data_IF_604908125976
#
_entry.id   IF_604908125976
#
_cell.length_a   1.000
_cell.length_b   1.000
_cell.length_c   1.000
_cell.angle_alpha   90.00
_cell.angle_beta   90.00
_cell.angle_gamma   90.00
#
_symmetry.space_group_name_H-M   'P 1'
#
loop_
_entity.id
_entity.type
_entity.pdbx_description
1 polymer ?
#
# COMPACT_ATOMS: atom_id res chain seq x y z
N UNK A 1 -2.64 2.97 -4.68
CA UNK A 1 -2.24 3.29 -3.65
C UNK A 1 -2.02 4.84 -2.89
N UNK A 2 -1.83 5.38 -3.95
CA UNK A 2 -1.47 7.20 -3.70
C UNK A 2 -2.96 7.86 -3.28
N UNK A 3 -3.71 7.17 -4.16
CA UNK A 3 -5.15 8.13 -3.67
C UNK A 3 -5.70 7.55 -2.62
N UNK A 4 -5.85 6.57 -2.58
CA UNK A 4 -6.07 6.12 -0.38
C UNK A 4 -5.61 6.44 -0.05
N UNK A 5 -3.76 6.78 0.16
CA UNK A 5 -3.28 7.20 1.46
C UNK A 5 -4.13 8.90 1.19
N UNK A 6 -4.09 9.59 0.35
CA UNK A 6 -4.29 11.18 0.04
C UNK A 6 -5.80 10.83 0.55
N UNK A 7 -6.78 10.30 0.92
CA UNK A 7 -7.96 9.66 1.28
C UNK A 7 -8.05 9.83 2.86
N UNK A 8 -7.12 9.14 3.64
CA UNK A 8 -6.38 8.97 5.23
C UNK A 8 -6.67 10.10 5.75
N UNK A 9 -6.99 10.03 6.62
CA UNK A 9 -6.83 11.43 8.11
C UNK A 9 -5.73 11.02 9.18
N UNK A 10 -5.19 9.91 9.09
CA UNK A 10 -3.96 9.26 9.92
C UNK A 10 -2.99 9.31 9.17
N UNK A 11 -3.02 9.54 7.43
CA UNK A 11 -1.88 9.25 7.18
C UNK A 11 -1.25 11.04 6.76
N UNK A 12 -0.04 11.47 7.35
CA UNK A 12 0.31 12.52 7.58
C UNK A 12 1.12 13.06 6.50
N UNK A 13 2.00 12.04 5.50
CA UNK A 13 2.91 11.66 4.79
C UNK A 13 2.70 10.63 3.20
N UNK A 14 2.50 10.85 2.20
CA UNK A 14 2.59 10.54 1.09
C UNK A 14 3.88 10.04 0.36
N UNK A 15 4.71 9.08 0.44
CA UNK A 15 5.97 9.12 -0.46
C UNK A 15 5.69 7.82 -1.22
N UNK A 16 5.81 7.92 -2.82
CA UNK A 16 6.20 6.50 -3.46
C UNK A 16 7.86 6.18 -3.99
N UNK A 17 8.21 5.58 -3.18
CA UNK A 17 9.47 5.14 -3.92
C UNK A 17 9.58 4.37 -5.11
N UNK A 18 10.09 4.75 -5.97
CA UNK A 18 10.15 4.59 -7.53
C UNK A 18 11.51 3.96 -7.98
N UNK A 19 11.78 3.59 -9.03
CA UNK A 19 13.09 3.58 -10.03
C UNK A 19 13.44 4.52 -11.38
N UNK A 20 12.30 5.00 -11.48
CA UNK A 20 11.88 5.57 -12.95
C UNK A 20 11.36 7.05 -13.22
N UNK A 21 11.87 7.52 -13.93
CA UNK A 21 11.30 9.11 -14.01
C UNK A 21 9.90 8.71 -14.42
N UNK A 22 9.51 8.07 -14.90
CA UNK A 22 8.43 8.12 -15.73
C UNK A 22 7.18 7.67 -14.43
N UNK A 23 7.67 6.89 -13.51
CA UNK A 23 6.88 6.58 -12.01
C UNK A 23 7.12 7.49 -11.29
N UNK A 24 8.19 8.92 -10.97
CA UNK A 24 8.20 9.62 -10.16
C UNK A 24 7.23 10.77 -10.87
N UNK A 25 7.30 10.87 -11.86
CA UNK A 25 6.09 12.13 -12.63
C UNK A 25 5.04 11.45 -12.32
N UNK A 26 4.37 10.28 -12.68
CA UNK A 26 2.91 9.51 -11.99
C UNK A 26 2.94 10.38 -10.73
N UNK A 27 3.81 9.62 -9.91
CA UNK A 27 3.97 9.74 -8.34
C UNK A 27 3.46 11.19 -7.56
N UNK A 28 4.06 12.32 -8.02
CA UNK A 28 4.33 13.43 -8.13
C UNK A 28 3.11 13.96 -8.04
N UNK A 29 2.24 13.72 -9.73
CA UNK A 29 0.74 13.90 -9.98
C UNK A 29 0.06 13.81 -9.27
N UNK A 30 -0.11 12.38 -8.88
CA UNK A 30 -1.47 12.07 -7.44
C UNK A 30 -0.50 12.35 -6.21
N UNK A 31 0.01 13.38 -6.31
CA UNK A 31 0.50 13.81 -5.13
C UNK A 31 1.06 13.50 -3.24
N UNK A 32 2.19 12.56 -4.44
CA UNK A 32 2.93 11.79 -3.17
C UNK A 32 4.18 12.38 -3.62
N UNK A 33 5.12 12.61 -2.30
CA UNK A 33 6.24 12.53 -2.25
C UNK A 33 7.54 11.67 -3.34
N UNK A 34 8.21 11.69 -3.86
CA UNK A 34 8.90 11.24 -4.60
C UNK A 34 10.16 10.57 -3.49
N UNK A 35 10.69 9.05 -3.77
CA UNK A 35 11.97 8.76 -3.25
C UNK A 35 12.81 8.12 -4.37
N UNK A 36 13.48 8.52 -5.17
CA UNK A 36 13.71 8.23 -6.28
C UNK A 36 14.99 6.70 -5.88
N UNK A 37 15.07 5.54 -6.51
CA UNK A 37 16.05 4.32 -6.36
C UNK A 37 16.66 4.07 -7.49
N UNK A 38 18.08 3.76 -7.76
CA UNK A 38 19.25 3.41 -8.80
C UNK A 38 18.73 1.51 -8.97
N UNK A 39 17.75 0.99 -8.58
CA UNK A 39 17.73 -0.15 -8.67
C UNK A 39 16.40 -0.78 -8.49
N UNK A 40 16.24 -1.75 -9.40
CA UNK A 40 14.61 -2.20 -10.02
C UNK A 40 14.85 -3.75 -8.97
N UNK A 41 13.94 -3.87 -7.96
CA UNK A 41 13.61 -4.87 -6.97
C UNK A 41 12.43 -5.70 -7.15
N UNK A 42 12.47 -6.64 -7.35
CA UNK A 42 11.87 -7.67 -7.42
C UNK A 42 10.77 -8.29 -5.96
N UNK A 43 11.57 -8.36 -5.02
CA UNK A 43 10.79 -8.73 -4.15
C UNK A 43 11.04 -8.59 -2.48
N UNK A 44 12.21 -7.70 -1.84
CA UNK A 44 12.03 -7.13 -1.02
C UNK A 44 11.66 -6.34 -0.54
N UNK A 45 10.50 -6.08 0.01
CA UNK A 45 9.70 -5.04 1.39
C UNK A 45 11.10 -4.36 2.29
N UNK A 46 11.77 -4.95 3.04
CA UNK A 46 12.51 -4.54 3.68
C UNK A 46 13.72 -3.42 3.42
N UNK A 47 14.21 -3.96 1.91
CA UNK A 47 15.65 -2.66 1.46
C UNK A 47 14.70 -1.45 1.25
N UNK A 48 13.49 -1.55 0.45
CA UNK A 48 13.49 0.13 -0.59
C UNK A 48 12.71 0.96 1.30
N UNK A 49 12.41 0.20 2.54
CA UNK A 49 11.91 0.54 3.54
C UNK A 49 13.06 1.42 4.10
N UNK A 50 13.82 0.68 4.48
CA UNK A 50 15.14 1.17 4.90
C UNK A 50 15.81 2.61 4.04
N UNK A 51 15.44 1.81 2.23
CA UNK A 51 16.01 2.99 1.75
C UNK A 51 15.11 4.29 2.04
N UNK A 52 13.72 4.59 2.30
CA UNK A 52 13.06 5.32 1.96
C UNK A 52 13.44 6.17 4.01
N UNK A 53 13.77 5.17 4.95
CA UNK A 53 13.78 5.40 6.11
C UNK A 53 15.47 6.47 6.17
N UNK A 54 16.50 6.22 5.28
CA UNK A 54 17.43 6.67 5.43
C UNK A 54 17.31 8.21 5.12
N UNK A 55 16.30 8.48 4.03
CA UNK A 55 16.15 9.96 3.15
C UNK A 55 15.76 10.57 4.12
N UNK A 56 15.25 10.33 4.90
CA UNK A 56 14.11 11.69 5.71
C UNK A 56 15.23 11.74 7.20
N UNK A 57 15.04 13.11 7.76
CA UNK A 57 16.05 13.80 8.38
C UNK A 57 15.10 13.33 9.49
N UNK A 58 13.91 13.59 9.55
CA UNK A 58 12.84 13.11 11.23
C UNK A 58 12.05 12.08 10.59
N UNK A 59 12.23 10.99 11.00
CA UNK A 59 12.01 9.31 10.98
C UNK A 59 10.54 8.91 11.63
N UNK A 60 9.47 8.97 10.26
CA UNK A 60 8.15 8.83 10.91
C UNK A 60 7.97 7.73 11.85
N UNK A 61 7.43 7.81 12.94
CA UNK A 61 7.13 6.84 14.07
C UNK A 61 6.18 5.50 13.72
N UNK A 62 5.83 5.64 12.37
CA UNK A 62 5.14 4.78 11.81
C UNK A 62 5.05 4.41 10.57
N UNK A 63 5.37 3.12 9.67
CA UNK A 63 4.98 3.20 8.16
C UNK A 63 3.53 2.48 7.72
N UNK A 64 2.75 3.19 6.77
CA UNK A 64 1.55 2.52 6.32
C UNK A 64 2.49 1.99 4.74
N UNK A 65 2.22 0.50 4.36
CA UNK A 65 2.90 0.41 3.41
C UNK A 65 1.55 -0.31 2.55
N UNK A 66 1.09 0.17 1.80
CA UNK A 66 0.61 -0.25 0.35
C UNK A 66 1.05 0.00 -0.98
N UNK A 67 0.52 -1.65 -1.56
CA UNK A 67 1.49 -1.85 -2.55
C UNK A 67 -0.01 -1.67 -3.57
N UNK A 68 0.97 -1.12 -5.23
CA UNK A 68 -0.03 -0.52 -6.21
C UNK A 68 -0.97 -1.54 -6.44
N UNK A 69 -0.47 -3.10 -6.67
CA UNK A 69 -1.18 -4.06 -6.95
C UNK A 69 -2.84 -4.68 -6.55
N UNK A 70 -2.68 -3.85 -5.27
CA UNK A 70 -4.11 -3.66 -4.07
C UNK A 70 -5.46 -2.67 -4.64
N UNK A 71 -5.19 -2.52 -6.10
CA UNK A 71 -6.04 -1.09 -6.33
C UNK A 71 -7.19 -0.75 -6.22
N UNK A 72 -8.24 -1.29 -5.25
CA UNK A 72 -10.06 -1.53 -5.05
C UNK A 72 -9.65 -1.17 -3.19
N UNK A 73 -9.08 -1.45 -2.63
CA UNK A 73 -8.70 -1.14 -1.52
C UNK A 73 -9.67 -0.07 -0.81
N UNK A 74 -10.79 -0.57 0.39
CA UNK A 74 -11.12 0.97 0.68
C UNK A 74 -10.36 1.87 1.78
N UNK A 75 -10.70 3.22 1.89
CA UNK A 75 -9.94 4.04 2.42
C UNK A 75 -9.91 3.80 3.89
N UNK A 76 -11.19 4.10 3.75
CA UNK A 76 -11.77 4.15 5.40
C UNK A 76 -11.58 2.98 6.24
N UNK A 77 -11.43 1.76 5.81
CA UNK A 77 -10.69 0.43 6.40
C UNK A 77 -9.37 1.01 6.61
N UNK A 78 -8.29 1.57 5.66
CA UNK A 78 -7.51 1.76 5.60
C UNK A 78 -6.85 2.80 6.89
N UNK A 79 -8.04 3.58 6.49
CA UNK A 79 -7.64 5.00 8.01
C UNK A 79 -7.83 4.16 9.28
N UNK A 80 -8.74 3.48 9.42
CA UNK A 80 -9.38 2.96 10.86
C UNK A 80 -8.40 2.29 11.30
N UNK A 81 -7.72 1.46 10.57
CA UNK A 81 -6.59 0.84 11.15
C UNK A 81 -5.25 1.36 11.24
N UNK A 82 -5.04 2.55 10.72
CA UNK A 82 -3.99 3.39 10.67
C UNK A 82 -4.14 4.40 12.04
N UNK A 83 -5.48 4.60 12.68
CA UNK A 83 -5.99 5.85 13.85
C UNK A 83 -5.13 4.51 14.94
N UNK A 84 -4.67 3.73 15.28
CA UNK A 84 -4.28 2.84 16.22
C UNK A 84 -3.22 1.93 15.96
N UNK A 85 -2.49 2.35 15.87
CA UNK A 85 -1.06 2.10 15.27
C UNK A 85 -0.17 0.57 15.69
N UNK A 86 -0.68 -0.72 15.48
CA UNK A 86 0.35 -1.88 16.14
C UNK A 86 0.97 -2.17 14.69
N UNK A 87 1.77 -3.18 15.00
CA UNK A 87 2.65 -3.57 13.53
C UNK A 87 1.11 -4.92 13.51
N UNK A 88 0.67 -4.84 12.28
CA UNK A 88 0.15 -5.92 11.54
C UNK A 88 0.08 -5.61 10.07
N UNK A 89 -0.51 -6.66 9.85
CA UNK A 89 -0.39 -7.20 8.25
C UNK A 89 -2.20 -7.63 7.65
N UNK A 90 -2.10 -7.45 7.08
CA UNK A 90 -3.63 -7.70 6.09
C UNK A 90 -3.28 -8.75 5.21
N UNK A 91 -4.71 -9.68 5.10
CA UNK A 91 -4.94 -10.81 4.90
C UNK A 91 -6.34 -10.96 4.01
N UNK A 92 -6.26 -11.49 2.81
CA UNK A 92 -7.13 -11.73 2.33
C UNK A 92 -7.52 -13.77 2.24
N UNK A 93 -8.83 -13.87 2.91
CA UNK A 93 -9.56 -14.84 2.90
C UNK A 93 -9.98 -16.01 1.43
N UNK A 94 -8.87 -16.99 0.98
CA UNK A 94 -9.28 -17.76 0.18
C UNK A 94 -10.13 -18.68 0.08
N UNK A 95 -11.59 -18.73 -0.21
CA UNK A 95 -12.81 -19.25 0.26
C UNK A 95 -12.12 -20.95 -0.76
N UNK A 96 -11.62 -20.94 -1.40
CA UNK A 96 -11.69 -22.09 -1.94
C UNK A 96 -10.61 -23.74 -1.71
N UNK A 97 -9.62 -22.58 -0.84
CA UNK A 97 -8.67 -23.33 -0.16
C UNK A 97 -8.95 -23.25 1.29
N UNK A 98 -9.57 -22.85 1.91
CA UNK A 98 -10.20 -22.16 3.53
C UNK A 98 -8.59 -21.80 3.78
N UNK A 99 -7.92 -20.68 3.59
CA UNK A 99 -6.59 -20.28 4.00
C UNK A 99 -6.89 -19.02 3.50
N UNK A 100 -6.03 -18.53 4.60
CA UNK A 100 -5.63 -16.99 4.87
C UNK A 100 -4.20 -16.33 4.02
N UNK A 101 -4.12 -15.28 3.12
CA UNK A 101 -3.25 -15.40 1.99
C UNK A 101 -2.64 -14.13 2.77
N UNK A 102 -1.02 -13.61 2.62
CA UNK A 102 -1.08 -12.22 3.30
C UNK A 102 -1.30 -11.12 1.56
N UNK A 103 -1.61 -10.30 1.75
CA UNK A 103 -2.18 -9.33 0.65
C UNK A 103 -1.10 -8.14 0.67
N UNK A 104 -0.89 -7.22 -0.13
CA UNK A 104 -0.91 -6.11 -0.22
C UNK A 104 -2.10 -4.82 -0.01
N UNK A 105 -2.65 -5.14 0.88
CA UNK A 105 -3.84 -4.10 1.21
C UNK A 105 -3.08 -2.92 1.81
N UNK A 106 -2.94 -3.70 3.17
CA UNK A 106 -1.93 -2.72 3.65
C UNK A 106 -0.94 -3.64 5.05
N UNK A 107 0.19 -2.94 4.71
CA UNK A 107 1.18 -3.75 6.02
C UNK A 107 1.65 -2.10 7.22
N UNK A 108 1.64 -2.35 8.71
CA UNK A 108 1.81 -1.37 9.24
C UNK A 108 2.60 -1.76 10.01
N UNK A 109 3.85 -0.99 10.28
CA UNK A 109 4.82 -1.31 11.44
C UNK A 109 5.54 -0.16 12.26
N UNK A 110 6.30 -0.14 12.66
CA UNK A 110 7.10 0.97 13.35
C UNK A 110 8.06 0.96 12.93
N UNK A 111 8.74 2.36 12.74
CA UNK A 111 10.04 2.52 12.02
C UNK A 111 11.23 1.82 12.85
N UNK A 112 11.33 1.96 13.82
CA UNK A 112 12.09 1.13 14.45
C UNK A 112 12.68 -0.25 14.33
N UNK A 113 11.11 -1.11 13.87
CA UNK A 113 11.00 -2.45 13.45
C UNK A 113 12.08 -2.63 12.45
N UNK A 114 11.73 -1.72 10.97
CA UNK A 114 12.45 -1.83 9.90
C UNK A 114 14.03 -2.01 9.90
N UNK A 115 14.20 -0.94 10.82
CA UNK A 115 15.71 -0.02 10.92
C UNK A 115 16.54 -1.75 12.11
N UNK A 116 15.44 -2.32 13.08
CA UNK A 116 16.29 -3.25 13.96
C UNK A 116 16.35 -4.68 13.98
N UNK A 117 15.24 -4.83 12.75
CA UNK A 117 15.32 -6.35 12.31
C UNK A 117 15.70 -6.88 11.42
N UNK A 118 16.26 -8.09 10.96
CA UNK A 118 16.61 -8.54 10.13
C UNK A 118 15.41 -9.27 8.83
N UNK A 119 14.85 -8.90 9.35
CA UNK A 119 13.57 -9.59 8.78
C UNK A 119 12.08 -8.80 9.36
N UNK A 120 11.47 -8.25 8.52
CA UNK A 120 10.24 -7.39 8.67
C UNK A 120 9.18 -8.23 9.67
N UNK A 121 9.10 -9.38 9.47
CA UNK A 121 8.19 -9.82 10.16
C UNK A 121 8.11 -11.45 10.90
N UNK A 122 9.60 -10.86 11.44
CA UNK A 122 10.38 -12.40 12.51
C UNK A 122 9.17 -11.83 13.66
N UNK A 123 8.31 -12.30 14.12
CA UNK A 123 8.20 -12.43 15.68
C UNK A 123 7.08 -11.56 16.19
N UNK A 124 7.07 -10.37 15.21
CA UNK A 124 6.00 -8.89 15.79
C UNK A 124 4.86 -8.64 15.33
N UNK A 125 4.39 -9.59 14.28
CA UNK A 125 2.83 -9.88 14.03
C UNK A 125 2.11 -10.01 15.34
N UNK A 126 1.94 -8.91 15.62
CA UNK A 126 0.88 -9.07 17.02
C UNK A 126 -0.62 -9.43 16.75
N UNK A 127 -1.09 -8.68 15.32
CA UNK A 127 -2.11 -9.17 14.69
C UNK A 127 -2.36 -9.32 13.79
N UNK A 128 -3.17 -10.35 12.83
CA UNK A 128 -3.80 -10.26 11.41
C UNK A 128 -4.93 -9.91 11.38
N UNK A 129 -5.35 -8.93 10.38
CA UNK A 129 -6.21 -8.60 10.25
C UNK A 129 -6.78 -9.52 8.85
N UNK A 130 -8.27 -9.95 8.66
CA UNK A 130 -8.62 -10.25 7.03
C UNK A 130 -9.66 -9.03 6.72
N UNK A 131 -9.11 -8.38 6.03
CA UNK A 131 -9.80 -7.46 4.85
C UNK A 131 -10.68 -8.25 4.05
N UNK A 132 -11.82 -7.53 3.31
CA UNK A 132 -12.50 -8.06 2.52
C UNK A 132 -11.75 -8.41 1.27
N UNK A 133 -11.79 -9.44 0.24
CA UNK A 133 -10.91 -9.50 -0.96
C UNK A 133 -11.23 -8.81 -1.81
N UNK A 134 -10.58 -8.11 -2.25
CA UNK A 134 -10.56 -6.84 -3.20
C UNK A 134 -9.93 -6.99 -4.73
N UNK A 135 -9.31 -8.35 -4.82
CA UNK A 135 -8.48 -8.85 -5.19
C UNK A 135 -6.92 -8.20 -5.90
N UNK A 136 -6.38 -8.62 -6.16
CA UNK A 136 -4.56 -8.43 -6.11
C UNK A 136 -4.29 -8.72 -8.35
N UNK A 137 -3.71 -7.45 -8.51
CA UNK A 137 -3.40 -7.74 -9.82
C UNK A 137 -1.76 -7.91 -9.49
N UNK A 138 -1.76 -9.61 -9.82
CA UNK A 138 -0.84 -10.66 -10.45
C UNK A 138 -0.47 -10.78 -11.73
N UNK A 139 -1.47 -11.18 -12.18
CA UNK A 139 -1.29 -11.68 -13.70
C UNK A 139 -2.13 -10.87 -14.50
N UNK A 140 -2.21 -11.02 -15.92
CA UNK A 140 -2.84 -10.72 -16.61
C UNK A 140 -4.89 -10.52 -16.70
N UNK A 141 -5.36 -11.46 -16.67
CA UNK A 141 -6.47 -11.92 -16.24
C UNK A 141 -6.81 -11.31 -14.86
N UNK A 142 -6.18 -10.81 -13.98
CA UNK A 142 -6.75 -10.12 -12.54
C UNK A 142 -7.38 -8.54 -13.33
N UNK A 143 -6.99 -7.97 -13.72
CA UNK A 143 -7.46 -7.01 -14.79
C UNK A 143 -9.38 -7.10 -14.81
N UNK A 144 -9.69 -8.39 -15.36
CA UNK A 144 -10.84 -8.87 -15.69
C UNK A 144 -11.52 -8.72 -14.12
N UNK A 145 -11.41 -9.34 -13.40
CA UNK A 145 -11.61 -9.49 -11.96
C UNK A 145 -12.15 -8.04 -11.61
N UNK A 146 -10.76 -7.40 -11.31
CA UNK A 146 -10.57 -5.90 -10.77
C UNK A 146 -11.74 -5.20 -11.52
N UNK A 147 -11.79 -5.00 -12.80
CA UNK A 147 -12.57 -4.58 -13.65
C UNK A 147 -14.61 -4.74 -13.49
N UNK A 148 -14.76 -5.97 -13.05
CA UNK A 148 -16.37 -6.52 -12.98
C UNK A 148 -16.45 -5.87 -11.55
N UNK A 149 -15.42 -6.13 -10.69
CA UNK A 149 -15.70 -5.73 -8.94
C UNK A 149 -16.13 -3.76 -9.40
N UNK A 150 -14.91 -3.39 -10.32
CA UNK A 150 -15.32 -2.08 -10.51
C UNK A 150 -17.06 -1.66 -11.06
N UNK A 151 -17.23 -1.94 -11.45
CA UNK A 151 -18.03 -1.88 -12.36
C UNK A 151 -19.16 -2.40 -11.47
N UNK A 152 -19.15 -3.40 -10.76
CA UNK A 152 -20.47 -4.18 -9.82
C UNK A 152 -20.62 -3.27 -9.01
N UNK A 153 -19.55 -3.34 -8.04
CA UNK A 153 -19.30 -2.90 -6.65
C UNK A 153 -18.65 -1.07 -6.59
N UNK A 154 -18.78 -0.37 -7.66
CA UNK A 154 -18.23 1.17 -7.28
C UNK A 154 -16.56 0.44 -6.35
N UNK A 155 -15.92 1.69 -6.74
CA UNK A 155 -14.40 2.13 -5.86
C UNK A 155 -14.76 3.57 -5.16
N UNK A 156 -14.83 3.96 -4.10
CA UNK A 156 -14.58 5.19 -3.26
C UNK A 156 -12.67 5.79 -4.12
N UNK A 157 -11.94 5.25 -3.95
CA UNK A 157 -11.02 5.57 -4.64
C UNK A 157 -10.92 5.81 -6.26
N UNK A 158 -11.60 5.28 -6.97
CA UNK A 158 -12.11 5.10 -8.17
C UNK A 158 -12.67 6.46 -8.26
N UNK A 159 -13.95 6.71 -7.50
CA UNK A 159 -14.69 8.56 -7.38
C UNK A 159 -13.49 9.36 -6.90
N UNK A 160 -12.80 9.40 -6.31
CA UNK A 160 -11.60 9.89 -6.31
C UNK A 160 -10.96 10.57 -7.22
N UNK A 161 -10.44 9.28 -7.66
CA UNK A 161 -9.61 9.52 -9.02
C UNK A 161 -9.94 10.39 -10.27
N UNK A 162 -11.52 10.20 -10.53
CA UNK A 162 -12.22 10.78 -11.41
C UNK A 162 -12.40 12.13 -10.97
N UNK A 163 -12.84 12.27 -9.86
CA UNK A 163 -13.38 13.93 -8.91
C UNK A 163 -11.88 15.06 -9.43
N UNK A 164 -10.29 14.14 -8.67
CA UNK A 164 -9.59 15.04 -8.46
C UNK A 164 -8.47 14.77 -9.78
N UNK A 165 -8.44 14.46 -10.59
CA UNK A 165 -7.75 13.83 -11.54
C UNK A 165 -8.50 13.26 -13.10
N UNK A 166 -9.09 14.58 -13.63
CA UNK A 166 -9.65 13.68 -14.70
C UNK A 166 -9.48 13.51 -16.08
N UNK A 167 -7.72 13.77 -16.11
CA UNK A 167 -6.87 13.79 -16.85
C UNK A 167 -5.82 12.77 -16.75
N UNK A 168 -5.55 11.66 -16.70
CA UNK A 168 -5.23 10.80 -15.84
C UNK A 168 -3.63 10.12 -17.37
N UNK A 169 -3.75 10.93 -18.25
CA UNK A 169 -2.61 10.77 -19.57
C UNK A 169 -1.35 9.90 -19.35
#
# INVERSE_FOLDING_TARGET
SIACAKMCEQIEGTYASVDSKQYAEIAQRYGAQVIMRDWIEDSDDRRYLIHALGQWEAQPEYIALLRPTTPLRNPSLVDSLCRNPNTYRTYEWIHDLQMKRPDGYLDVFPSKQVIADDVLWLGYINWWIINPTVGEIDEEEDFDYIEWRLQKYGSPIHDYLKANYPNPE
#
